data_IF_037648878798
#
_entry.id   IF_037648878798
#
_cell.length_a   1.000
_cell.length_b   1.000
_cell.length_c   1.000
_cell.angle_alpha   90.00
_cell.angle_beta   90.00
_cell.angle_gamma   90.00
#
_symmetry.space_group_name_H-M   'P 1'
#
loop_
_entity.id
_entity.type
_entity.pdbx_description
1 polymer ?
#
# COMPACT_ATOMS: atom_id res chain seq x y z
N UNK A 1 -5.20 -4.62 56.41
CA UNK A 1 -6.09 -5.23 56.95
C UNK A 1 -7.21 -4.86 56.02
N UNK A 2 -8.06 -5.46 55.71
CA UNK A 2 -9.52 -5.12 54.74
C UNK A 2 -9.40 -5.62 53.06
N UNK A 3 -9.40 -6.81 52.53
CA UNK A 3 -10.40 -6.93 51.98
C UNK A 3 -10.98 -6.64 50.57
N UNK A 4 -10.28 -7.85 49.59
CA UNK A 4 -11.20 -8.56 48.62
C UNK A 4 -12.44 -7.49 47.82
N UNK A 5 -12.03 -7.86 46.35
CA UNK A 5 -13.41 -7.89 45.64
C UNK A 5 -13.01 -9.16 44.54
N UNK A 6 -13.12 -9.95 43.75
CA UNK A 6 -12.97 -10.91 43.38
C UNK A 6 -13.99 -11.12 42.20
N UNK A 7 -14.20 -11.29 40.72
CA UNK A 7 -14.97 -11.92 40.11
C UNK A 7 -13.92 -12.25 38.83
N UNK A 8 -14.17 -14.07 38.61
CA UNK A 8 -13.74 -14.11 37.04
C UNK A 8 -14.86 -14.64 36.10
N UNK A 9 -14.51 -14.98 34.92
CA UNK A 9 -14.85 -15.78 34.24
C UNK A 9 -16.53 -15.41 32.93
N UNK A 10 -17.06 -16.10 32.24
CA UNK A 10 -16.35 -17.39 31.34
C UNK A 10 -15.60 -17.52 30.22
N UNK A 11 -14.99 -18.82 30.15
CA UNK A 11 -14.61 -19.32 29.00
C UNK A 11 -15.83 -20.53 29.32
N UNK A 12 -16.90 -20.98 28.16
CA UNK A 12 -17.47 -21.92 27.91
C UNK A 12 -17.66 -22.50 26.28
N UNK A 13 -16.99 -24.41 26.94
CA UNK A 13 -17.48 -25.16 25.42
C UNK A 13 -18.29 -25.63 25.27
N UNK A 14 -18.77 -26.09 23.74
CA UNK A 14 -19.37 -27.19 23.27
C UNK A 14 -19.73 -27.02 22.09
N UNK A 15 -18.83 -28.09 21.19
CA UNK A 15 -19.41 -29.54 21.59
C UNK A 15 -20.72 -29.86 20.73
N UNK A 16 -20.91 -30.22 19.30
CA UNK A 16 -22.23 -30.99 19.15
C UNK A 16 -21.69 -32.07 18.08
N UNK A 17 -21.28 -33.13 18.10
CA UNK A 17 -21.11 -34.41 17.55
C UNK A 17 -22.50 -34.58 16.87
N UNK A 18 -22.72 -35.25 15.50
CA UNK A 18 -23.02 -36.22 15.20
C UNK A 18 -22.36 -37.07 14.35
N UNK A 19 -22.36 -38.34 15.16
CA UNK A 19 -22.13 -39.69 14.57
C UNK A 19 -23.40 -40.23 13.94
N UNK A 20 -23.27 -40.78 12.80
CA UNK A 20 -24.55 -41.65 12.15
C UNK A 20 -23.74 -42.92 12.02
N UNK A 21 -24.42 -43.91 12.46
CA UNK A 21 -23.84 -45.24 12.54
C UNK A 21 -25.06 -46.09 11.91
N UNK A 22 -24.75 -46.68 10.78
CA UNK A 22 -25.89 -47.25 10.02
C UNK A 22 -25.24 -48.99 9.76
N UNK A 23 -25.31 -49.47 10.67
CA UNK A 23 -25.56 -50.97 10.04
C UNK A 23 -25.14 -51.47 9.19
N UNK A 24 -23.97 -52.52 9.45
CA UNK A 24 -23.87 -53.50 8.29
C UNK A 24 -24.79 -54.74 8.42
N UNK A 25 -25.28 -54.80 7.43
CA UNK A 25 -26.05 -55.96 7.04
C UNK A 25 -25.10 -56.99 6.02
N UNK A 26 -24.43 -57.88 6.30
CA UNK A 26 -23.95 -58.99 6.12
C UNK A 26 -24.84 -59.95 5.21
N UNK A 27 -24.81 -60.11 3.92
CA UNK A 27 -25.54 -61.26 2.98
C UNK A 27 -24.94 -62.11 2.53
N UNK A 28 -24.71 -63.45 2.97
CA UNK A 28 -23.78 -64.39 2.62
C UNK A 28 -24.08 -64.33 1.32
N UNK A 29 -23.58 -64.73 0.15
CA UNK A 29 -23.04 -66.24 -0.92
C UNK A 29 -24.38 -66.09 -1.93
N UNK A 30 -24.08 -65.59 -3.07
CA UNK A 30 -24.87 -66.63 -4.02
C UNK A 30 -23.93 -66.73 -5.46
N UNK A 31 -23.36 -67.63 -5.76
CA UNK A 31 -22.48 -67.90 -6.87
C UNK A 31 -23.53 -68.38 -7.95
N UNK A 32 -23.37 -66.85 -9.00
CA UNK A 32 -23.67 -66.99 -10.45
C UNK A 32 -22.94 -66.61 -11.44
N UNK A 33 -22.38 -67.13 -11.87
CA UNK A 33 -21.35 -66.99 -12.98
C UNK A 33 -22.14 -66.32 -14.34
N UNK A 34 -22.28 -65.41 -14.43
CA UNK A 34 -23.16 -64.65 -15.66
C UNK A 34 -22.27 -63.62 -15.93
N UNK A 35 -20.93 -64.25 -16.65
CA UNK A 35 -20.49 -62.83 -17.72
C UNK A 35 -21.48 -63.05 -18.51
N UNK A 36 -21.94 -61.38 -18.08
CA UNK A 36 -22.88 -60.37 -19.41
C UNK A 36 -21.80 -60.26 -20.26
N UNK A 37 -21.32 -61.08 -21.14
CA UNK A 37 -20.71 -60.61 -22.75
C UNK A 37 -21.17 -59.31 -22.93
N UNK A 38 -20.99 -57.97 -22.25
CA UNK A 38 -20.96 -57.04 -23.02
C UNK A 38 -20.68 -56.87 -24.34
N UNK A 39 -21.31 -57.08 -25.47
CA UNK A 39 -20.22 -56.43 -26.52
C UNK A 39 -20.52 -55.16 -26.20
N UNK A 40 -19.84 -55.00 -27.00
CA UNK A 40 -18.84 -53.57 -27.33
C UNK A 40 -19.26 -53.19 -28.27
N UNK A 41 -20.98 -52.56 -28.59
CA UNK A 41 -21.19 -51.96 -29.08
C UNK A 41 -19.89 -50.79 -29.72
N UNK A 42 -19.32 -50.79 -30.97
CA UNK A 42 -18.49 -49.94 -31.05
C UNK A 42 -19.15 -48.70 -31.63
N UNK A 43 -18.59 -47.48 -30.31
CA UNK A 43 -19.46 -46.34 -30.10
C UNK A 43 -18.86 -45.89 -31.53
N UNK A 44 -19.93 -45.57 -32.29
CA UNK A 44 -19.60 -45.17 -33.55
C UNK A 44 -19.13 -43.22 -32.97
N UNK A 45 -17.94 -42.94 -32.65
CA UNK A 45 -17.70 -41.21 -32.30
C UNK A 45 -17.98 -40.87 -33.87
N UNK A 46 -19.87 -40.55 -33.77
CA UNK A 46 -20.30 -39.52 -34.12
C UNK A 46 -19.35 -38.43 -34.53
N UNK A 47 -18.26 -38.01 -35.75
CA UNK A 47 -17.71 -37.51 -35.92
C UNK A 47 -18.20 -36.16 -35.78
N UNK A 48 -18.17 -35.30 -34.22
CA UNK A 48 -18.98 -34.41 -33.99
C UNK A 48 -17.11 -33.65 -34.29
N UNK A 49 -17.02 -32.90 -35.21
CA UNK A 49 -15.67 -32.32 -35.97
C UNK A 49 -15.10 -31.28 -34.45
N UNK A 50 -14.37 -31.77 -34.21
CA UNK A 50 -13.38 -31.65 -33.02
C UNK A 50 -13.05 -30.18 -33.28
N UNK A 51 -12.52 -29.25 -34.58
CA UNK A 51 -12.42 -27.98 -34.38
C UNK A 51 -13.94 -27.53 -34.11
N UNK A 52 -14.91 -27.71 -34.18
CA UNK A 52 -16.43 -26.95 -34.07
C UNK A 52 -16.45 -26.44 -32.77
N UNK A 53 -16.27 -28.14 -31.86
CA UNK A 53 -16.09 -27.40 -30.37
C UNK A 53 -15.27 -27.28 -29.53
N UNK A 54 -14.22 -26.75 -30.53
CA UNK A 54 -13.17 -26.32 -30.17
C UNK A 54 -13.69 -25.06 -30.28
N UNK A 55 -13.96 -24.30 -31.36
CA UNK A 55 -14.35 -23.43 -31.85
C UNK A 55 -15.29 -22.39 -30.71
N UNK A 56 -16.25 -23.56 -30.08
CA UNK A 56 -17.40 -23.35 -29.40
C UNK A 56 -16.60 -22.94 -28.12
N UNK A 57 -16.11 -23.76 -27.69
CA UNK A 57 -14.99 -23.36 -26.46
C UNK A 57 -14.40 -21.80 -26.50
N UNK A 58 -13.59 -21.64 -27.50
CA UNK A 58 -13.23 -20.71 -27.53
C UNK A 58 -14.18 -19.43 -27.87
N UNK A 59 -14.97 -19.09 -28.64
CA UNK A 59 -16.30 -18.04 -28.33
C UNK A 59 -16.82 -18.22 -26.92
N UNK A 60 -17.29 -19.17 -26.19
CA UNK A 60 -17.67 -18.88 -24.96
C UNK A 60 -16.67 -17.98 -24.09
N UNK A 61 -15.25 -18.36 -23.97
CA UNK A 61 -14.55 -18.32 -23.49
C UNK A 61 -14.26 -16.63 -23.81
N UNK A 62 -14.17 -16.12 -24.97
CA UNK A 62 -14.02 -14.68 -25.66
C UNK A 62 -15.44 -14.10 -25.03
N UNK A 63 -16.32 -14.24 -25.29
CA UNK A 63 -17.85 -13.65 -24.38
C UNK A 63 -17.40 -13.45 -22.83
N UNK A 64 -16.72 -14.52 -22.42
CA UNK A 64 -16.91 -14.55 -20.76
C UNK A 64 -15.66 -13.19 -20.37
N UNK A 65 -14.59 -13.52 -21.22
CA UNK A 65 -14.01 -12.19 -21.46
C UNK A 65 -14.24 -10.65 -21.28
N UNK A 66 -14.50 -10.43 -22.19
CA UNK A 66 -15.55 -9.34 -22.60
C UNK A 66 -16.32 -9.02 -21.52
N UNK A 67 -16.99 -9.99 -20.65
CA UNK A 67 -18.21 -9.41 -20.07
C UNK A 67 -17.54 -9.09 -18.69
N UNK A 68 -16.10 -9.75 -18.30
CA UNK A 68 -15.44 -9.36 -17.24
C UNK A 68 -14.26 -7.60 -17.70
N UNK A 69 -14.42 -7.42 -19.11
CA UNK A 69 -13.95 -6.58 -19.54
C UNK A 69 -15.16 -5.23 -18.70
N UNK A 70 -16.32 -4.96 -19.82
CA UNK A 70 -17.04 -4.46 -19.43
C UNK A 70 -17.42 -4.08 -17.68
N UNK A 71 -17.41 -5.19 -17.28
CA UNK A 71 -17.66 -4.85 -15.15
C UNK A 71 -16.01 -4.14 -14.78
N UNK A 72 -14.90 -4.66 -15.60
CA UNK A 72 -13.81 -3.98 -14.68
C UNK A 72 -13.92 -2.22 -15.28
N UNK A 73 -14.79 -2.17 -16.41
CA UNK A 73 -14.29 -0.66 -16.66
C UNK A 73 -15.76 0.15 -16.07
N UNK A 74 -16.59 -0.71 -15.51
CA UNK A 74 -17.88 0.03 -15.53
C UNK A 74 -17.26 0.37 -13.76
N UNK A 75 -16.58 -0.76 -13.07
CA UNK A 75 -16.50 -0.29 -11.66
C UNK A 75 -15.00 0.66 -12.03
N UNK A 76 -13.90 0.82 -12.77
CA UNK A 76 -12.91 2.13 -12.94
C UNK A 76 -14.13 3.22 -13.01
N UNK A 77 -14.93 3.79 -13.80
CA UNK A 77 -15.76 4.54 -14.33
C UNK A 77 -16.65 4.77 -12.62
N UNK A 78 -16.90 4.14 -11.96
CA UNK A 78 -17.84 4.48 -10.41
C UNK A 78 -16.62 4.88 -9.34
N UNK A 79 -15.14 4.04 -10.03
CA UNK A 79 -14.19 4.82 -8.81
C UNK A 79 -13.58 6.09 -8.92
N UNK A 80 -13.95 6.41 -10.45
CA UNK A 80 -13.61 8.00 -10.93
C UNK A 80 -14.18 8.79 -10.51
N UNK A 81 -15.95 8.66 -10.75
CA UNK A 81 -16.84 9.66 -10.22
C UNK A 81 -16.66 9.88 -8.94
N UNK A 82 -16.52 9.06 -8.35
CA UNK A 82 -16.66 8.64 -6.55
C UNK A 82 -15.06 9.42 -5.73
N UNK A 83 -14.27 9.63 -6.61
CA UNK A 83 -12.59 9.88 -6.32
C UNK A 83 -12.96 11.78 -6.84
N UNK A 84 -13.82 11.90 -8.16
CA UNK A 84 -13.98 13.05 -8.18
C UNK A 84 -14.98 13.87 -7.46
N UNK A 85 -15.71 13.06 -6.61
CA UNK A 85 -16.73 13.85 -5.91
C UNK A 85 -16.22 13.66 -4.63
N UNK A 86 -15.82 13.33 -3.78
CA UNK A 86 -14.49 13.61 -2.64
C UNK A 86 -14.03 14.53 -2.86
N UNK A 87 -13.12 14.36 -4.25
CA UNK A 87 -11.89 15.66 -4.10
C UNK A 87 -12.63 17.11 -4.39
N UNK A 88 -14.05 17.57 -5.21
CA UNK A 88 -14.77 18.96 -5.06
C UNK A 88 -15.39 18.68 -3.90
N UNK A 89 -15.74 17.76 -3.44
CA UNK A 89 -15.88 18.08 -1.43
C UNK A 89 -14.84 18.39 -0.51
N UNK A 90 -13.63 18.22 -0.97
CA UNK A 90 -12.45 18.69 -0.22
C UNK A 90 -11.93 19.95 -0.82
N UNK A 91 -12.66 20.09 -2.02
CA UNK A 91 -11.86 21.78 -2.19
C UNK A 91 -12.99 22.91 -2.38
N UNK A 92 -14.01 22.27 -1.80
CA UNK A 92 -15.07 23.60 -1.28
C UNK A 92 -14.80 23.61 0.77
N UNK A 93 -14.13 22.65 1.26
CA UNK A 93 -13.80 23.00 2.66
C UNK A 93 -12.55 23.28 2.75
N UNK A 94 -11.47 23.71 1.83
CA UNK A 94 -10.12 24.05 1.83
C UNK A 94 -9.99 25.86 1.79
N UNK A 95 -10.57 26.36 2.58
CA UNK A 95 -9.98 27.79 2.17
C UNK A 95 -8.66 27.96 1.74
N UNK A 96 -8.38 28.46 0.99
CA UNK A 96 -6.68 28.67 0.25
C UNK A 96 -5.59 29.03 0.98
N UNK A 97 -6.28 29.76 1.51
CA UNK A 97 -5.68 31.00 2.49
C UNK A 97 -4.82 30.02 3.79
N UNK A 98 -5.59 29.19 4.39
CA UNK A 98 -5.08 28.28 5.47
C UNK A 98 -4.48 27.09 4.98
N UNK A 99 -5.04 26.51 3.93
CA UNK A 99 -3.63 25.69 3.03
C UNK A 99 -2.83 26.73 3.16
N UNK A 100 -2.20 27.87 2.69
CA UNK A 100 -0.92 28.49 2.29
C UNK A 100 -0.47 28.44 3.74
N UNK A 101 -0.95 29.16 4.95
CA UNK A 101 -0.94 29.12 6.09
C UNK A 101 -0.38 27.80 6.81
N UNK A 102 -1.03 26.67 6.79
CA UNK A 102 -0.19 25.43 7.44
C UNK A 102 1.15 25.20 6.40
N UNK A 103 1.35 25.30 5.26
CA UNK A 103 2.05 24.97 4.57
C UNK A 103 3.77 25.72 5.51
N UNK A 104 3.58 27.17 5.17
CA UNK A 104 4.47 27.88 6.02
C UNK A 104 4.73 27.75 7.61
N UNK A 105 3.43 27.48 8.97
CA UNK A 105 3.59 27.27 9.83
C UNK A 105 4.74 25.52 10.05
N UNK A 106 4.11 24.72 9.20
CA UNK A 106 5.28 23.83 8.98
C UNK A 106 6.50 23.66 8.53
N UNK A 107 6.92 24.51 7.58
CA UNK A 107 8.20 25.42 7.35
C UNK A 107 9.13 25.53 8.54
N UNK A 108 8.57 26.65 8.88
CA UNK A 108 8.59 27.51 10.27
C UNK A 108 8.96 26.58 11.57
N UNK A 109 8.21 25.14 11.88
CA UNK A 109 8.56 24.33 12.74
C UNK A 109 9.94 23.89 12.59
N UNK A 110 9.96 23.24 11.47
CA UNK A 110 10.86 22.73 10.95
C UNK A 110 12.18 23.50 10.92
N UNK A 111 11.90 24.49 10.41
CA UNK A 111 13.33 25.42 10.85
C UNK A 111 14.04 25.32 12.00
N UNK A 112 12.93 25.89 12.82
CA UNK A 112 13.27 25.92 14.53
C UNK A 112 13.58 24.51 15.14
N UNK A 113 13.18 23.42 14.64
CA UNK A 113 13.61 22.18 15.47
C UNK A 113 14.09 21.41 15.21
N UNK A 114 14.67 21.28 13.59
CA UNK A 114 15.48 20.51 13.18
C UNK A 114 16.86 21.54 12.82
N UNK A 115 16.81 22.36 12.78
CA UNK A 115 18.01 22.90 12.69
C UNK A 115 19.22 23.40 13.99
N UNK A 116 19.80 23.75 14.59
CA UNK A 116 20.28 23.75 15.69
C UNK A 116 20.42 25.74 15.35
N UNK A 117 20.59 26.50 16.56
CA UNK A 117 20.57 27.65 16.41
C UNK A 117 21.95 28.44 15.72
N UNK A 118 23.18 26.92 15.73
CA UNK A 118 24.59 27.64 15.16
C UNK A 118 24.13 27.51 14.09
N UNK A 119 23.59 26.24 13.08
CA UNK A 119 22.91 26.28 11.58
C UNK A 119 22.22 27.31 11.29
N UNK A 120 21.56 27.96 11.87
CA UNK A 120 20.79 29.05 11.74
C UNK A 120 21.52 30.12 11.23
N UNK A 121 22.26 30.40 12.15
CA UNK A 121 22.94 31.27 11.99
C UNK A 121 24.33 31.84 10.95
N UNK A 122 24.62 30.22 10.77
CA UNK A 122 25.28 30.37 9.66
C UNK A 122 24.73 30.30 8.16
N UNK A 123 23.73 30.21 8.04
CA UNK A 123 22.81 30.38 6.98
C UNK A 123 22.37 32.17 7.15
N UNK A 124 22.00 32.45 8.45
CA UNK A 124 21.76 33.91 7.68
C UNK A 124 23.35 34.95 7.81
N UNK A 125 24.39 34.29 7.61
CA UNK A 125 25.65 34.84 7.18
C UNK A 125 25.74 34.75 5.78
N UNK A 126 25.05 34.09 4.85
CA UNK A 126 24.82 33.81 3.63
C UNK A 126 23.87 33.99 3.13
N UNK A 127 22.71 35.02 4.01
CA UNK A 127 21.49 35.30 3.08
C UNK A 127 20.28 34.37 3.74
N UNK A 128 20.00 33.22 4.12
CA UNK A 128 19.54 32.56 3.91
C UNK A 128 18.49 32.13 5.24
N UNK A 129 17.48 32.89 4.80
CA UNK A 129 16.84 33.27 6.26
C UNK A 129 15.89 32.25 6.38
N UNK A 130 15.57 31.53 5.19
CA UNK A 130 13.91 30.65 5.43
C UNK A 130 14.54 28.93 4.75
N UNK A 131 13.76 28.20 5.14
CA UNK A 131 13.35 27.01 4.91
C UNK A 131 13.76 26.65 2.99
N UNK A 132 12.78 27.40 2.75
CA UNK A 132 12.05 27.61 0.87
C UNK A 132 13.45 28.24 0.19
N UNK A 133 14.28 29.05 0.88
CA UNK A 133 15.73 29.33 0.09
C UNK A 133 16.59 28.34 0.27
N UNK A 134 16.87 27.83 1.60
CA UNK A 134 17.57 26.68 1.76
C UNK A 134 17.49 25.58 0.74
N UNK A 135 16.49 25.12 0.57
CA UNK A 135 16.04 23.84 -0.38
C UNK A 135 15.78 24.56 -1.92
N UNK A 136 15.62 25.98 -2.46
CA UNK A 136 15.80 26.40 -4.04
C UNK A 136 17.56 26.25 -3.92
N UNK A 137 18.23 26.62 -2.86
CA UNK A 137 20.03 26.69 -3.24
C UNK A 137 20.32 25.52 -3.24
N UNK A 138 20.19 24.28 -2.74
CA UNK A 138 20.47 23.19 -2.68
C UNK A 138 20.06 22.31 -4.12
N UNK A 139 18.60 22.71 -4.34
CA UNK A 139 18.54 22.18 -6.06
C UNK A 139 19.31 23.30 -7.27
N UNK A 140 19.94 24.11 -6.66
CA UNK A 140 20.55 25.19 -7.78
C UNK A 140 22.32 23.95 -7.50
N UNK A 141 22.61 23.79 -5.93
CA UNK A 141 23.87 23.11 -6.12
C UNK A 141 24.07 21.79 -6.39
N UNK A 142 22.89 20.83 -6.26
CA UNK A 142 22.83 19.60 -7.23
C UNK A 142 22.26 19.88 -8.43
N UNK A 143 21.90 21.04 -9.57
CA UNK A 143 22.06 20.86 -10.62
C UNK A 143 23.73 21.66 -11.11
N UNK A 144 24.13 22.40 -10.75
CA UNK A 144 26.07 22.55 -10.77
C UNK A 144 26.25 21.64 -10.75
N UNK A 145 26.35 20.86 -9.67
CA UNK A 145 27.23 19.39 -10.17
C UNK A 145 26.87 18.39 -10.56
N UNK A 146 25.60 18.05 -11.22
CA UNK A 146 25.14 17.41 -12.02
C UNK A 146 25.92 18.04 -13.52
N UNK A 147 25.94 18.78 -13.86
CA UNK A 147 25.96 19.38 -14.89
C UNK A 147 27.41 19.39 -14.92
N UNK A 148 27.92 19.31 -16.29
CA UNK A 148 29.24 19.64 -16.81
C UNK A 148 29.83 20.91 -17.12
N UNK A 149 31.10 21.28 -16.75
CA UNK A 149 31.87 20.93 -15.89
C UNK A 149 32.12 19.48 -14.33
N UNK A 150 31.15 19.10 -13.87
CA UNK A 150 31.16 18.68 -13.10
C UNK A 150 31.79 19.37 -11.79
N UNK A 151 31.79 20.54 -11.57
CA UNK A 151 32.98 21.40 -10.43
C UNK A 151 32.41 20.44 -8.82
N UNK A 152 33.57 20.49 -8.58
CA UNK A 152 33.88 19.51 -6.73
C UNK A 152 32.70 20.69 -6.08
N UNK A 153 32.44 20.11 -4.95
CA UNK A 153 31.27 21.09 -4.06
C UNK A 153 31.95 22.57 -3.00
N UNK A 154 33.61 22.39 -3.07
CA UNK A 154 34.26 23.29 -2.81
C UNK A 154 34.15 24.40 -3.88
N UNK A 155 34.31 24.30 -5.58
CA UNK A 155 34.50 25.18 -6.53
C UNK A 155 33.15 25.73 -6.24
N UNK A 156 32.16 25.51 -5.67
CA UNK A 156 30.94 26.05 -5.94
C UNK A 156 30.84 27.50 -5.11
N UNK A 157 29.91 28.30 -4.72
CA UNK A 157 29.44 29.15 -4.61
C UNK A 157 29.48 29.30 -3.07
N UNK A 158 29.90 30.25 -1.93
CA UNK A 158 30.10 29.77 -0.64
C UNK A 158 28.64 29.12 0.16
N UNK A 159 27.85 29.90 -0.58
CA UNK A 159 26.40 30.19 -0.23
C UNK A 159 25.75 28.85 -0.58
N UNK A 160 26.13 28.31 -2.19
CA UNK A 160 25.68 27.09 -1.78
C UNK A 160 26.14 25.58 -1.69
N UNK A 161 27.37 26.13 -1.60
CA UNK A 161 28.21 25.07 -0.47
C UNK A 161 27.46 24.84 0.97
N UNK A 162 27.69 25.58 1.46
CA UNK A 162 26.86 25.82 3.01
C UNK A 162 25.64 25.22 3.30
N UNK A 163 24.58 25.65 2.32
CA UNK A 163 23.02 25.22 1.84
C UNK A 163 23.89 23.31 1.79
N UNK A 164 24.44 23.23 1.10
CA UNK A 164 24.38 21.89 0.89
C UNK A 164 24.82 21.11 1.76
N UNK A 165 25.47 21.47 2.47
CA UNK A 165 26.43 20.83 4.09
C UNK A 165 25.15 20.63 4.89
N UNK A 166 24.63 21.55 5.00
CA UNK A 166 23.42 22.20 6.27
C UNK A 166 22.40 21.09 5.94
N UNK A 167 22.07 20.97 4.03
CA UNK A 167 20.69 20.28 3.78
C UNK A 167 21.28 18.54 3.83
N UNK A 168 22.47 18.35 3.44
CA UNK A 168 23.12 16.72 3.46
C UNK A 168 22.99 16.66 5.43
N UNK A 169 23.15 17.17 6.21
CA UNK A 169 22.96 17.16 7.30
C UNK A 169 21.28 16.50 8.12
N UNK A 170 20.32 17.24 7.36
CA UNK A 170 18.94 17.04 8.11
C UNK A 170 18.76 15.82 8.24
N UNK A 171 19.14 14.98 6.96
CA UNK A 171 17.81 13.32 7.76
C UNK A 171 18.29 12.53 8.97
N UNK A 172 19.94 13.37 9.26
CA UNK A 172 20.65 12.89 10.45
C UNK A 172 20.25 13.09 11.75
N UNK A 173 20.01 14.88 11.43
CA UNK A 173 19.11 15.47 12.72
C UNK A 173 17.67 15.32 12.97
N UNK A 174 16.89 14.72 11.97
CA UNK A 174 15.44 14.18 12.14
C UNK A 174 15.30 13.02 12.87
N UNK A 175 16.38 12.09 12.08
CA UNK A 175 16.46 11.13 12.82
C UNK A 175 16.90 10.69 14.28
N UNK A 176 17.50 11.62 14.48
CA UNK A 176 18.46 11.92 15.73
C UNK A 176 16.91 12.54 17.09
N UNK A 177 15.89 13.23 16.30
CA UNK A 177 14.99 14.14 17.36
C UNK A 177 13.57 13.28 17.20
N UNK A 178 13.61 12.32 16.32
CA UNK A 178 12.26 11.07 16.71
C UNK A 178 12.89 10.32 17.71
N UNK A 179 13.91 10.34 17.79
CA UNK A 179 14.64 9.15 18.97
C UNK A 179 14.41 9.59 20.26
N UNK A 180 14.50 10.92 20.27
CA UNK A 180 14.35 11.99 21.69
C UNK A 180 12.54 11.74 21.78
N UNK A 181 11.94 12.20 21.12
CA UNK A 181 10.51 12.09 21.21
C UNK A 181 10.14 11.31 21.72
N UNK A 182 10.96 10.12 21.35
CA UNK A 182 9.56 8.67 21.94
C UNK A 182 10.48 8.46 23.03
N UNK A 183 11.37 9.20 23.58
CA UNK A 183 11.91 8.68 25.20
C UNK A 183 11.73 8.87 26.08
N UNK A 184 10.42 9.75 26.70
CA UNK A 184 9.80 9.85 27.48
C UNK A 184 8.27 9.51 28.06
N UNK A 185 8.29 7.82 28.41
CA UNK A 185 6.86 7.88 29.17
C UNK A 185 7.31 6.54 29.14
N UNK A 186 7.73 5.70 29.97
CA UNK A 186 8.03 4.34 30.89
C UNK A 186 8.86 4.53 31.63
N UNK A 187 8.35 4.96 32.97
CA UNK A 187 9.30 4.64 34.13
C UNK A 187 8.11 4.79 35.58
#
# INVERSE_FOLDING_TARGET
MLSRLRSPAPRHLSALERQGTATSHRLKRQNVSCIVQQTRTARTKRSTNFYVNARRQDERLLKRLEAQLEIAQAKLKREEEAAEALQKQQLHHKDPAAAQAFGQNHNAWFWDKVLSQEDRVKLAKHGIRNFDQLYSLQAEAEMATKKPPYPSIEALEPCLRVAHEIYASIPRKVAGQRRSSWGFGWF
#
